data_IF_343050161469
#
_entry.id   IF_343050161469
#
_cell.length_a   1.000
_cell.length_b   1.000
_cell.length_c   1.000
_cell.angle_alpha   90.00
_cell.angle_beta   90.00
_cell.angle_gamma   90.00
#
_symmetry.space_group_name_H-M   'P 1'
#
loop_
_entity.id
_entity.type
_entity.pdbx_description
1 polymer ?
#
# COMPACT_ATOMS: atom_id res chain seq x y z
N UNK A 1 14.53 -14.59 -14.86
CA UNK A 1 13.04 -14.23 -14.77
C UNK A 1 11.65 -15.53 -13.92
N UNK A 2 11.55 -14.19 -12.86
CA UNK A 2 10.27 -15.41 -12.43
C UNK A 2 9.12 -15.49 -13.70
N UNK A 3 9.04 -17.08 -13.94
CA UNK A 3 7.78 -16.92 -14.66
C UNK A 3 6.08 -16.79 -14.30
N UNK A 4 6.20 -16.56 -12.94
CA UNK A 4 4.93 -16.20 -11.73
C UNK A 4 4.82 -15.27 -11.86
N UNK A 5 5.73 -13.67 -11.84
CA UNK A 5 5.67 -12.54 -11.52
C UNK A 5 6.46 -12.19 -12.55
N UNK A 6 5.96 -11.14 -13.96
CA UNK A 6 6.76 -10.72 -14.91
C UNK A 6 6.55 -9.60 -14.29
N UNK A 7 7.80 -8.89 -14.57
CA UNK A 7 8.04 -7.27 -14.46
C UNK A 7 8.35 -6.31 -15.37
N UNK A 8 7.34 -4.83 -15.14
CA UNK A 8 7.84 -4.02 -16.19
C UNK A 8 9.21 -3.29 -15.21
N UNK A 9 9.25 -2.69 -16.54
CA UNK A 9 10.27 -1.37 -16.51
C UNK A 9 9.54 -0.05 -16.74
N UNK A 10 10.10 1.01 -15.85
CA UNK A 10 9.54 2.05 -15.82
C UNK A 10 8.89 2.86 -17.73
N UNK A 11 8.82 3.30 -18.07
CA UNK A 11 8.38 4.29 -19.23
C UNK A 11 8.35 5.87 -19.56
N UNK A 12 9.25 6.24 -20.04
CA UNK A 12 9.21 8.02 -20.11
C UNK A 12 8.64 8.07 -21.25
N UNK A 13 8.36 7.20 -22.14
CA UNK A 13 6.89 7.49 -23.38
C UNK A 13 5.79 7.72 -23.19
N UNK A 14 5.25 8.04 -22.89
CA UNK A 14 3.29 7.97 -22.42
C UNK A 14 3.18 6.75 -23.00
N UNK A 15 2.45 6.04 -22.40
CA UNK A 15 1.19 4.83 -22.80
C UNK A 15 -0.05 5.41 -22.18
N UNK A 16 -0.98 5.75 -23.04
CA UNK A 16 -2.04 6.14 -22.91
C UNK A 16 -2.19 7.15 -21.94
N UNK A 17 -0.97 8.33 -22.07
CA UNK A 17 -1.10 9.46 -21.39
C UNK A 17 -0.49 9.45 -19.83
N UNK A 18 0.19 7.82 -19.25
CA UNK A 18 0.72 7.79 -18.36
C UNK A 18 2.42 7.52 -18.64
N UNK A 19 2.90 8.34 -17.72
CA UNK A 19 4.90 8.11 -17.67
C UNK A 19 4.62 7.50 -16.74
N UNK A 20 5.88 6.65 -16.29
CA UNK A 20 6.09 5.60 -14.77
C UNK A 20 8.08 6.51 -14.57
N UNK A 21 8.11 5.92 -13.36
CA UNK A 21 9.77 6.30 -13.11
C UNK A 21 10.14 5.76 -11.99
N UNK A 22 11.14 4.90 -11.51
CA UNK A 22 11.65 4.33 -10.61
C UNK A 22 12.73 5.51 -9.50
N UNK A 23 11.42 5.40 -8.10
CA UNK A 23 12.40 6.62 -6.94
C UNK A 23 13.16 5.63 -5.51
N UNK A 24 13.82 5.99 -6.05
CA UNK A 24 14.82 5.17 -4.41
C UNK A 24 14.92 6.29 -3.65
N UNK A 25 14.16 5.34 -2.00
CA UNK A 25 13.88 6.36 -1.11
C UNK A 25 15.31 6.21 0.09
N UNK A 26 15.16 4.71 0.38
CA UNK A 26 16.85 4.25 0.95
C UNK A 26 17.23 3.50 0.09
N UNK A 27 18.45 3.29 -0.26
CA UNK A 27 19.56 2.47 -0.65
C UNK A 27 19.69 1.32 0.10
N UNK A 28 20.06 1.16 1.66
CA UNK A 28 20.84 0.47 2.39
C UNK A 28 19.42 -0.76 2.94
N UNK A 29 18.29 -0.28 2.36
CA UNK A 29 16.77 -1.18 2.53
C UNK A 29 16.35 -1.55 1.05
N UNK A 30 16.92 -1.22 0.36
CA UNK A 30 16.41 -0.67 -0.65
C UNK A 30 15.04 -0.53 -1.24
N UNK A 31 14.53 0.10 -0.57
CA UNK A 31 13.52 0.78 -0.53
C UNK A 31 13.17 1.70 -1.80
N UNK A 32 11.95 1.56 -2.96
CA UNK A 32 12.16 2.49 -4.10
C UNK A 32 10.43 2.51 -3.79
N UNK A 33 9.80 3.28 -4.64
CA UNK A 33 8.73 3.65 -5.23
C UNK A 33 8.36 3.80 -6.66
N UNK A 34 7.74 3.25 -7.35
CA UNK A 34 7.15 3.67 -8.67
C UNK A 34 6.28 4.96 -8.82
N UNK A 35 6.34 6.27 -9.13
CA UNK A 35 5.72 6.87 -9.76
C UNK A 35 4.89 7.17 -10.99
N UNK A 36 3.81 7.11 -10.54
CA UNK A 36 2.60 7.27 -12.22
C UNK A 36 2.33 8.72 -12.51
N UNK A 37 2.26 9.01 -13.53
CA UNK A 37 2.22 10.51 -13.67
C UNK A 37 1.71 10.38 -15.09
N UNK A 38 0.18 11.08 -14.89
CA UNK A 38 -0.64 11.27 -16.65
C UNK A 38 -0.36 12.56 -17.07
N UNK A 39 0.25 12.84 -17.91
CA UNK A 39 0.36 13.95 -18.49
C UNK A 39 -0.36 14.78 -19.18
N UNK A 40 -1.41 14.32 -18.93
CA UNK A 40 -2.69 15.09 -19.69
C UNK A 40 -3.15 15.99 -18.01
N UNK A 41 -2.73 15.60 -16.93
CA UNK A 41 -3.15 16.25 -15.69
C UNK A 41 -1.76 17.20 -15.65
N UNK A 42 -0.75 17.48 -16.34
CA UNK A 42 0.16 18.59 -16.14
C UNK A 42 -0.42 19.74 -16.03
N UNK A 43 -0.25 21.12 -15.06
CA UNK A 43 -0.46 21.98 -14.66
C UNK A 43 -1.63 22.52 -13.93
N UNK A 44 -2.68 21.30 -14.14
CA UNK A 44 -3.72 21.34 -13.43
C UNK A 44 -4.14 21.52 -11.97
N UNK A 45 -4.71 22.38 -11.52
CA UNK A 45 -4.66 22.89 -9.89
C UNK A 45 -4.44 22.07 -8.65
N UNK A 46 -5.10 21.14 -9.06
CA UNK A 46 -5.40 19.65 -8.08
C UNK A 46 -5.42 18.77 -8.44
N UNK A 47 -4.29 17.46 -7.78
CA UNK A 47 -4.08 16.65 -8.52
C UNK A 47 -3.98 15.45 -7.12
N UNK A 48 -4.88 14.56 -6.92
CA UNK A 48 -4.77 13.77 -5.84
C UNK A 48 -3.92 13.06 -5.68
N UNK A 49 -2.80 12.64 -4.67
CA UNK A 49 -2.14 11.52 -4.84
C UNK A 49 -2.61 10.39 -4.25
N UNK A 50 -2.56 9.24 -4.62
CA UNK A 50 -2.78 7.63 -4.59
C UNK A 50 -1.23 7.08 -3.71
N UNK A 51 -0.75 7.05 -2.90
CA UNK A 51 -0.13 5.74 -2.29
C UNK A 51 -0.54 4.42 -2.20
N UNK A 52 0.17 3.36 -2.99
CA UNK A 52 -0.95 1.94 -3.24
C UNK A 52 0.47 1.14 -2.84
N UNK A 53 0.07 0.87 -1.89
CA UNK A 53 0.18 -1.08 -1.57
C UNK A 53 -0.03 -2.14 -1.88
N UNK A 54 0.95 -2.71 -2.60
CA UNK A 54 0.46 -3.86 -3.42
C UNK A 54 0.36 -5.16 -2.67
N UNK A 55 -0.53 -6.16 -2.74
CA UNK A 55 -0.83 -7.34 -2.25
C UNK A 55 0.28 -8.62 -2.39
N UNK A 56 -0.27 -10.18 -2.23
CA UNK A 56 0.70 -11.07 -2.30
C UNK A 56 1.21 -11.43 -0.50
N UNK A 57 0.20 -11.44 0.36
CA UNK A 57 0.34 -11.56 1.40
C UNK A 57 1.36 -11.70 2.29
N UNK A 58 2.26 -10.39 2.18
CA UNK A 58 3.28 -9.75 2.21
C UNK A 58 4.68 -10.42 2.06
N UNK A 59 4.52 -11.38 1.15
CA UNK A 59 5.72 -12.62 1.11
C UNK A 59 5.79 -12.89 -0.48
N UNK A 60 4.87 -12.33 -1.72
CA UNK A 60 5.11 -12.15 -2.81
C UNK A 60 4.95 -10.62 -3.94
N UNK A 61 5.09 -10.77 -4.77
CA UNK A 61 5.02 -9.53 -6.00
C UNK A 61 6.29 -8.48 -5.48
N UNK A 62 5.56 -7.48 -6.26
CA UNK A 62 6.49 -5.44 -6.04
C UNK A 62 5.40 -5.09 -6.93
N UNK A 63 6.40 -3.62 -6.45
CA UNK A 63 5.72 -2.70 -7.43
C UNK A 63 5.85 -2.21 -8.51
N UNK A 64 6.64 -3.38 -9.20
CA UNK A 64 7.25 -3.64 -10.89
C UNK A 64 6.67 -4.84 -11.11
N UNK A 65 5.85 -5.50 -10.56
CA UNK A 65 4.79 -7.17 -10.75
C UNK A 65 4.08 -5.65 -11.93
N UNK A 66 3.98 -6.91 -12.76
CA UNK A 66 3.14 -6.37 -14.15
C UNK A 66 1.97 -5.88 -14.37
N UNK A 67 0.78 -6.77 -13.63
CA UNK A 67 0.06 -6.59 -12.48
C UNK A 67 -0.34 -5.57 -11.89
N UNK A 68 -0.06 -5.38 -11.18
CA UNK A 68 0.38 -3.92 -9.99
C UNK A 68 0.71 -2.69 -11.52
N UNK A 69 2.01 -3.15 -12.00
CA UNK A 69 2.21 -1.98 -13.17
C UNK A 69 0.75 -1.80 -13.76
N UNK A 70 0.42 -2.70 -14.54
CA UNK A 70 -1.33 -1.90 -15.24
C UNK A 70 -2.09 -1.66 -14.12
N UNK A 71 -2.22 -2.02 -13.19
CA UNK A 71 -3.62 -1.31 -11.98
C UNK A 71 -3.14 -0.28 -11.85
N UNK A 72 -2.10 0.60 -11.39
CA UNK A 72 -0.96 1.58 -11.30
C UNK A 72 -1.36 2.66 -12.49
N UNK A 73 -0.82 2.24 -13.09
CA UNK A 73 -1.15 3.06 -14.79
C UNK A 73 -2.75 3.26 -15.07
N UNK A 74 -3.77 2.66 -15.10
CA UNK A 74 -5.10 2.88 -14.67
C UNK A 74 -5.75 3.29 -13.82
N UNK A 75 -5.35 3.61 -12.81
CA UNK A 75 -5.09 4.26 -11.46
C UNK A 75 -4.86 5.73 -11.71
N UNK A 76 -3.70 6.39 -12.34
CA UNK A 76 -3.50 7.37 -13.07
C UNK A 76 -4.29 7.83 -13.82
N UNK A 77 -4.86 6.81 -15.04
CA UNK A 77 -5.31 7.13 -15.99
C UNK A 77 -6.72 7.81 -15.85
N UNK A 78 -7.73 6.95 -15.14
CA UNK A 78 -8.68 6.97 -14.84
C UNK A 78 -9.54 7.85 -13.58
N UNK A 79 -8.45 8.29 -12.67
CA UNK A 79 -8.77 9.27 -11.32
C UNK A 79 -7.95 9.93 -11.41
N UNK A 80 -7.14 10.53 -12.73
CA UNK A 80 -6.23 11.85 -13.08
C UNK A 80 -5.49 12.04 -11.81
N UNK A 81 -5.04 10.86 -11.64
CA UNK A 81 -4.27 11.18 -10.21
C UNK A 81 -2.71 10.85 -10.23
N UNK A 82 -2.25 11.34 -9.28
CA UNK A 82 -0.58 10.69 -9.12
C UNK A 82 -0.42 9.61 -8.45
N UNK A 83 0.29 8.69 -9.06
CA UNK A 83 0.16 7.30 -8.07
C UNK A 83 1.65 6.81 -7.47
N UNK A 84 1.90 6.44 -6.40
CA UNK A 84 3.03 6.03 -5.71
C UNK A 84 2.88 4.59 -5.39
N UNK A 85 3.36 3.83 -5.76
CA UNK A 85 3.80 2.39 -5.70
C UNK A 85 4.53 2.15 -5.02
N UNK A 86 4.26 1.61 -3.63
CA UNK A 86 5.40 1.14 -2.51
C UNK A 86 5.75 0.14 -3.25
N UNK A 87 7.30 0.08 -3.19
CA UNK A 87 8.23 -1.52 -3.07
C UNK A 87 8.43 -2.22 -1.84
N UNK A 88 7.65 -1.86 -0.72
CA UNK A 88 7.84 -2.54 0.68
C UNK A 88 8.52 -3.95 0.48
N UNK A 89 9.63 -4.14 1.78
CA UNK A 89 10.29 -5.20 1.91
C UNK A 89 9.16 -6.45 2.07
N UNK A 90 9.96 -7.67 1.65
CA UNK A 90 8.84 -8.97 1.52
C UNK A 90 9.33 -10.05 2.95
N UNK A 91 8.62 -10.62 3.22
CA UNK A 91 8.41 -11.76 4.29
C UNK A 91 8.54 -13.13 3.53
N UNK A 92 9.34 -13.59 4.16
CA UNK A 92 9.65 -13.96 5.42
C UNK A 92 11.11 -13.22 5.70
N UNK A 93 12.14 -12.60 5.11
CA UNK A 93 13.27 -12.09 4.99
C UNK A 93 13.52 -10.74 5.98
N UNK A 94 12.06 -10.08 5.97
CA UNK A 94 11.95 -9.27 6.96
C UNK A 94 10.56 -8.93 7.05
N UNK A 95 10.62 -9.85 8.37
CA UNK A 95 9.11 -9.64 9.15
C UNK A 95 8.41 -8.27 9.46
N UNK A 96 7.39 -8.39 10.31
CA UNK A 96 6.80 -7.52 11.33
C UNK A 96 7.46 -6.40 12.04
N UNK A 97 8.03 -5.48 12.01
CA UNK A 97 7.44 -4.03 11.50
C UNK A 97 7.05 -3.63 10.20
N UNK A 98 8.50 -4.40 9.12
CA UNK A 98 9.84 -3.59 8.31
C UNK A 98 8.50 -3.14 7.07
N UNK A 99 7.47 -3.59 6.54
CA UNK A 99 6.28 -3.42 5.66
C UNK A 99 5.81 -1.88 5.81
N UNK A 100 5.40 -1.70 7.37
CA UNK A 100 4.71 -0.70 7.80
C UNK A 100 5.60 0.89 7.84
N UNK A 101 6.72 0.36 8.55
CA UNK A 101 7.77 1.29 8.60
C UNK A 101 8.49 1.54 7.22
N UNK A 102 8.46 0.87 6.16
CA UNK A 102 8.62 1.36 4.89
C UNK A 102 7.42 2.11 4.24
N UNK A 103 6.50 1.95 4.69
CA UNK A 103 4.96 2.73 4.15
C UNK A 103 5.01 3.75 4.65
N UNK A 104 5.54 3.97 5.69
CA UNK A 104 5.26 5.34 6.30
C UNK A 104 6.60 6.03 5.83
N UNK A 105 7.88 5.50 5.50
CA UNK A 105 9.15 6.02 5.53
C UNK A 105 9.15 6.72 3.42
N UNK A 106 8.19 5.77 2.84
CA UNK A 106 7.64 6.64 1.93
C UNK A 106 6.99 7.49 2.17
N UNK A 107 5.98 8.26 3.10
CA UNK A 107 4.79 9.34 3.80
C UNK A 107 5.72 10.14 3.52
N UNK A 108 6.73 10.06 4.63
CA UNK A 108 7.88 10.75 4.78
C UNK A 108 8.80 11.45 3.43
N UNK A 109 9.11 10.68 3.41
CA UNK A 109 10.09 10.91 1.97
C UNK A 109 9.60 11.84 0.99
N UNK A 110 8.05 11.66 0.41
CA UNK A 110 7.30 12.45 -0.50
C UNK A 110 6.28 13.40 0.32
N UNK A 111 6.67 13.67 1.79
CA UNK A 111 6.52 15.29 2.19
C UNK A 111 7.68 16.04 2.51
N UNK A 112 8.64 15.38 2.24
CA UNK A 112 9.85 16.48 2.09
C UNK A 112 10.14 17.79 0.65
N UNK A 113 9.80 18.81 1.45
CA UNK A 113 9.87 19.59 -0.07
C UNK A 113 10.89 19.57 -0.50
N UNK A 114 11.96 18.84 -0.60
CA UNK A 114 13.47 18.78 -1.27
C UNK A 114 12.67 17.70 -2.60
N UNK A 115 11.32 16.89 -1.89
CA UNK A 115 10.85 15.76 -3.16
C UNK A 115 10.10 16.27 -4.07
N UNK A 116 10.78 16.54 -5.26
CA UNK A 116 9.97 17.56 -6.58
C UNK A 116 9.21 16.60 -7.76
N UNK A 117 9.02 15.41 -7.43
CA UNK A 117 8.15 14.77 -8.16
C UNK A 117 6.47 14.67 -8.65
N UNK A 118 6.67 15.89 -7.55
CA UNK A 118 5.45 16.52 -7.59
C UNK A 118 4.99 17.83 -8.58
N UNK A 119 6.08 18.07 -8.91
CA UNK A 119 6.31 19.67 -9.04
C UNK A 119 5.97 19.85 -10.78
N UNK A 120 5.18 18.59 -11.79
CA UNK A 120 4.65 19.06 -13.09
C UNK A 120 3.02 18.69 -12.56
N UNK A 121 2.39 18.98 -11.64
CA UNK A 121 1.27 18.16 -11.33
C UNK A 121 0.46 20.14 -10.65
N UNK A 122 1.01 20.89 -10.85
CA UNK A 122 0.86 22.30 -10.51
C UNK A 122 1.26 22.55 -9.28
N UNK A 123 1.71 24.20 -9.12
CA UNK A 123 2.15 24.70 -8.18
C UNK A 123 0.72 25.37 -7.79
N UNK A 124 0.22 25.03 -6.55
CA UNK A 124 -0.92 25.68 -5.96
C UNK A 124 -0.91 26.44 -4.37
N UNK A 125 0.12 27.57 -4.25
CA UNK A 125 0.41 27.79 -3.03
C UNK A 125 1.41 26.66 -2.31
N UNK A 126 2.68 27.13 -1.50
CA UNK A 126 3.04 26.20 -0.65
C UNK A 126 2.54 26.65 0.53
N UNK A 127 1.05 27.30 0.86
CA UNK A 127 0.43 27.12 1.57
C UNK A 127 -0.64 26.21 1.96
N UNK A 128 -0.67 25.66 0.71
CA UNK A 128 -1.91 24.66 0.45
C UNK A 128 -1.74 23.32 0.52
N UNK A 129 -1.50 21.61 1.67
CA UNK A 129 -1.34 20.75 1.71
C UNK A 129 -2.02 20.44 0.43
N UNK A 130 -1.04 18.93 -0.46
CA UNK A 130 -1.28 18.46 -1.16
C UNK A 130 -2.22 17.13 -0.35
N UNK A 131 -3.31 16.83 -1.25
CA UNK A 131 -4.98 15.79 -0.61
C UNK A 131 -3.78 14.32 -1.18
N UNK A 132 -3.73 13.39 -0.35
CA UNK A 132 -3.38 12.17 -0.52
C UNK A 132 -4.33 10.98 -0.03
N UNK A 133 -4.50 9.78 -0.50
CA UNK A 133 -4.97 8.50 0.07
C UNK A 133 -4.23 7.41 0.35
N UNK A 134 -4.21 6.70 0.77
CA UNK A 134 -3.55 5.47 0.98
C UNK A 134 -4.74 4.45 0.86
N UNK A 135 -3.65 3.80 -0.25
CA UNK A 135 -4.73 2.24 -1.07
C UNK A 135 -3.53 1.44 -0.97
N UNK A 136 -4.19 -0.02 -1.09
CA UNK A 136 -3.77 -1.71 -1.22
C UNK A 136 -4.64 -2.31 -1.10
N UNK A 137 -4.08 -3.66 -2.03
CA UNK A 137 -5.09 -4.72 -1.77
C UNK A 137 -4.97 -5.68 -1.35
N UNK A 138 -5.19 -6.82 -0.54
CA UNK A 138 -4.95 -7.86 0.36
C UNK A 138 -4.16 -7.87 0.75
N UNK A 139 -2.68 -7.86 1.43
CA UNK A 139 -1.95 -7.73 2.22
C UNK A 139 -1.64 -6.00 2.12
N UNK A 140 -1.61 -5.57 1.06
CA UNK A 140 -1.34 -3.85 0.65
C UNK A 140 -2.72 -2.97 1.32
N UNK A 141 -3.70 -3.70 1.49
CA UNK A 141 -5.30 -3.25 2.16
C UNK A 141 -4.67 -3.33 3.53
N UNK A 142 -4.29 -4.12 3.95
CA UNK A 142 -3.87 -4.43 5.55
C UNK A 142 -2.42 -3.18 6.01
N UNK A 143 -1.35 -2.71 5.00
CA UNK A 143 -1.06 -2.08 4.98
C UNK A 143 -1.23 -0.37 4.92
N UNK A 144 -1.98 -0.27 4.17
CA UNK A 144 -3.08 0.54 3.95
C UNK A 144 -3.75 1.53 5.13
N UNK A 145 -4.42 0.32 5.54
CA UNK A 145 -4.88 0.82 7.30
C UNK A 145 -4.03 1.27 8.09
N UNK A 146 -3.34 0.12 8.58
CA UNK A 146 -2.28 0.57 9.86
C UNK A 146 -1.33 1.93 9.31
N UNK A 147 -0.75 1.69 8.01
CA UNK A 147 0.03 3.30 7.67
C UNK A 147 -0.85 4.14 7.63
N UNK A 148 -2.12 4.49 7.45
CA UNK A 148 -3.13 5.98 7.64
C UNK A 148 -2.84 5.65 9.49
N UNK A 149 -3.43 4.94 10.24
CA UNK A 149 -3.55 4.98 11.18
C UNK A 149 -2.05 5.51 12.20
N UNK A 150 -0.98 5.16 11.48
CA UNK A 150 0.20 6.02 11.93
C UNK A 150 0.87 7.28 11.30
N UNK A 151 0.02 7.58 10.17
CA UNK A 151 -0.02 8.50 9.44
C UNK A 151 -1.00 9.84 10.12
N UNK A 152 -2.16 9.57 11.03
CA UNK A 152 -3.26 10.40 11.66
C UNK A 152 -2.62 10.29 12.89
N UNK A 153 -0.86 9.93 13.41
CA UNK A 153 -0.39 10.45 14.37
C UNK A 153 0.89 11.18 14.08
N UNK A 154 0.96 11.90 12.30
CA UNK A 154 2.17 12.36 12.02
C UNK A 154 1.74 13.82 11.69
N UNK A 155 2.35 14.64 12.21
CA UNK A 155 2.59 16.01 11.43
C UNK A 155 3.20 16.38 9.80
N UNK A 156 2.34 16.36 8.97
CA UNK A 156 2.95 15.98 7.33
C UNK A 156 2.37 17.16 7.34
N UNK A 157 3.75 17.95 6.63
CA UNK A 157 4.48 19.52 6.26
C UNK A 157 3.35 19.69 4.71
N UNK A 158 3.72 19.11 3.57
CA UNK A 158 2.73 18.97 2.09
C UNK A 158 1.55 18.54 2.09
N UNK A 159 1.30 17.25 2.83
CA UNK A 159 0.40 16.21 2.68
C UNK A 159 -0.61 16.12 3.56
N UNK A 160 -1.89 16.32 3.27
CA UNK A 160 -3.32 15.51 4.63
C UNK A 160 -3.63 14.52 3.71
N UNK A 161 -3.72 13.43 4.88
CA UNK A 161 -4.58 12.30 4.42
C UNK A 161 -6.44 12.85 3.86
N UNK A 162 -6.68 12.21 3.12
CA UNK A 162 -8.24 12.28 2.93
C UNK A 162 -8.87 11.07 3.08
N UNK A 163 -7.92 9.94 2.77
CA UNK A 163 -9.39 8.63 2.73
C UNK A 163 -7.93 7.37 2.70
N UNK A 164 -8.59 6.24 2.95
CA UNK A 164 -8.12 5.15 2.97
C UNK A 164 -8.80 3.96 1.65
N UNK A 165 -8.44 3.55 1.03
CA UNK A 165 -9.31 2.76 -0.05
C UNK A 165 -8.17 1.35 -0.22
N UNK A 166 -9.13 0.67 0.75
CA UNK A 166 -8.82 -0.98 0.95
C UNK A 166 -9.51 -1.86 -0.05
N UNK A 167 -8.82 -2.28 -1.17
CA UNK A 167 -9.62 -3.73 -2.04
C UNK A 167 -9.23 -5.26 -0.98
N UNK A 168 -10.37 -5.35 -0.89
CA UNK A 168 -10.25 -6.94 -0.18
C UNK A 168 -8.88 -7.07 0.72
N UNK A 169 -9.25 -6.26 1.61
CA UNK A 169 -7.93 -6.47 2.74
C UNK A 169 -7.63 -7.57 3.64
N UNK A 170 -6.40 -8.06 3.93
CA UNK A 170 -5.94 -9.40 4.19
C UNK A 170 -6.02 -9.05 5.76
N UNK A 171 -7.00 -9.48 6.66
CA UNK A 171 -7.05 -9.66 8.06
C UNK A 171 -7.29 -10.99 8.68
N UNK A 172 -7.13 -11.57 9.38
CA UNK A 172 -7.61 -12.33 10.13
C UNK A 172 -8.06 -12.50 11.37
N UNK A 173 -7.84 -13.80 12.41
CA UNK A 173 -7.59 -14.09 13.70
C UNK A 173 -7.00 -15.66 13.94
N UNK A 174 -7.17 -15.80 14.96
CA UNK A 174 -7.04 -17.58 15.31
C UNK A 174 -8.10 -18.41 14.99
N UNK A 175 -9.78 -17.86 15.46
CA UNK A 175 -10.77 -18.85 14.90
C UNK A 175 -11.05 -18.22 13.76
N UNK A 176 -11.40 -19.30 13.14
CA UNK A 176 -11.66 -19.42 12.15
C UNK A 176 -13.11 -19.23 11.71
N UNK A 177 -13.48 -18.20 10.48
CA UNK A 177 -14.53 -17.62 9.85
C UNK A 177 -15.34 -18.70 9.32
N UNK A 178 -16.42 -19.15 9.02
CA UNK A 178 -17.40 -19.97 8.09
C UNK A 178 -17.03 -19.52 6.68
N UNK A 179 -16.70 -18.38 6.08
CA UNK A 179 -16.33 -17.87 5.04
C UNK A 179 -14.91 -18.86 4.47
N UNK A 180 -13.81 -18.93 5.74
CA UNK A 180 -12.99 -19.24 5.18
C UNK A 180 -12.80 -20.96 5.31
N UNK A 181 -14.03 -21.45 5.94
CA UNK A 181 -13.93 -22.64 5.83
C UNK A 181 -15.04 -23.41 4.66
N UNK A 182 -15.78 -22.65 4.50
CA UNK A 182 -16.43 -22.78 3.18
C UNK A 182 -15.54 -22.50 1.41
N UNK A 183 -14.69 -21.71 1.61
CA UNK A 183 -13.28 -21.61 1.00
C UNK A 183 -12.65 -22.63 0.77
N UNK A 184 -12.48 -23.58 1.64
CA UNK A 184 -11.57 -24.55 1.60
C UNK A 184 -11.03 -25.13 0.27
N UNK A 185 -10.05 -25.13 -0.23
CA UNK A 185 -9.83 -25.27 -1.84
C UNK A 185 -9.96 -24.67 -2.83
N UNK A 186 -10.42 -23.49 -2.22
CA UNK A 186 -10.43 -22.40 -3.87
C UNK A 186 -8.90 -22.41 -4.35
N UNK A 187 -9.11 -21.86 -5.26
CA UNK A 187 -8.06 -21.91 -6.40
C UNK A 187 -7.28 -20.74 -5.50
N UNK A 188 -5.74 -20.02 -5.92
CA UNK A 188 -5.03 -19.21 -5.34
C UNK A 188 -4.93 -18.78 -4.05
N UNK A 189 -5.62 -18.70 -3.02
CA UNK A 189 -6.14 -18.92 -1.96
C UNK A 189 -6.63 -19.80 -1.17
N UNK A 190 -6.09 -20.51 -0.31
CA UNK A 190 -6.21 -21.29 1.06
C UNK A 190 -5.89 -21.27 2.51
N UNK A 191 -6.78 -21.35 2.84
CA UNK A 191 -6.60 -21.73 4.86
C UNK A 191 -4.91 -21.94 5.01
N UNK A 192 -4.28 -22.70 4.28
CA UNK A 192 -3.07 -23.89 4.52
C UNK A 192 -1.99 -22.18 4.25
N UNK A 193 -2.64 -22.02 2.65
CA UNK A 193 -1.69 -20.89 2.17
C UNK A 193 -1.38 -19.45 3.34
N UNK A 194 -2.78 -18.84 3.41
CA UNK A 194 -2.94 -17.47 4.59
C UNK A 194 -2.34 -18.22 5.88
N UNK A 195 -2.34 -19.26 6.52
CA UNK A 195 -1.45 -19.25 8.08
C UNK A 195 -0.14 -19.56 7.27
N UNK A 196 0.66 -19.75 6.50
CA UNK A 196 1.45 -19.86 6.00
C UNK A 196 2.52 -18.42 5.92
N UNK A 197 1.12 -17.20 4.89
CA UNK A 197 1.65 -15.95 5.04
C UNK A 197 1.66 -15.02 6.14
N UNK A 198 0.97 -15.35 6.82
CA UNK A 198 0.54 -15.09 8.79
C UNK A 198 2.32 -15.63 9.54
N UNK A 199 2.44 -16.91 9.21
CA UNK A 199 3.46 -17.44 10.03
C UNK A 199 4.68 -17.09 9.64
N UNK A 200 4.99 -16.33 8.40
CA UNK A 200 6.03 -15.68 7.46
C UNK A 200 6.26 -14.31 7.70
N UNK A 201 4.83 -13.69 8.22
CA UNK A 201 4.97 -12.00 8.87
C UNK A 201 5.00 -11.82 9.69
N UNK A 202 4.22 -12.30 10.57
CA UNK A 202 4.65 -12.13 12.24
C UNK A 202 6.19 -12.30 12.66
N UNK A 203 6.58 -11.69 13.77
CA UNK A 203 7.78 -11.81 14.29
C UNK A 203 7.27 -13.61 15.64
N UNK A 204 8.81 -14.32 15.44
CA UNK A 204 8.75 -15.29 16.11
C UNK A 204 8.09 -15.67 17.71
N UNK A 205 7.08 -16.59 17.84
CA UNK A 205 5.93 -16.47 19.12
C UNK A 205 4.58 -15.84 18.92
N UNK A 206 4.62 -15.21 17.87
CA UNK A 206 3.42 -14.60 18.05
C UNK A 206 2.27 -15.51 17.10
N UNK A 207 1.32 -15.28 17.09
CA UNK A 207 0.13 -16.06 16.80
C UNK A 207 -1.28 -14.82 16.19
N UNK A 208 -2.55 -14.89 15.04
CA UNK A 208 -2.74 -14.21 14.22
C UNK A 208 -3.96 -13.22 15.38
N UNK A 209 -3.78 -13.81 16.17
CA UNK A 209 -4.73 -12.40 17.43
C UNK A 209 -3.87 -11.05 17.66
N UNK A 210 -2.77 -11.08 16.85
CA UNK A 210 -1.88 -9.87 16.82
C UNK A 210 -2.51 -8.62 16.42
N UNK A 211 -2.88 -7.75 16.91
CA UNK A 211 -3.41 -6.89 16.62
C UNK A 211 -3.31 -6.05 15.19
N UNK A 212 -2.32 -6.28 14.59
CA UNK A 212 -1.88 -6.54 13.20
C UNK A 212 -3.01 -7.14 11.79
N UNK A 213 -3.03 -8.49 12.43
CA UNK A 213 -4.01 -9.58 11.62
C UNK A 213 -5.44 -9.44 12.01
N UNK A 214 -5.64 -8.84 13.36
CA UNK A 214 -7.02 -9.06 13.96
C UNK A 214 -7.31 -7.70 14.59
N UNK A 215 -8.00 -6.84 13.41
CA UNK A 215 -8.62 -5.54 14.22
C UNK A 215 -9.45 -5.95 15.10
N UNK A 216 -9.87 -5.87 15.97
CA UNK A 216 -10.86 -5.92 17.07
C UNK A 216 -10.50 -4.36 17.59
N UNK A 217 -11.39 -3.47 17.19
CA UNK A 217 -11.40 -2.46 17.57
C UNK A 217 -12.14 -2.53 18.44
N UNK A 218 -11.45 -2.02 19.67
CA UNK A 218 -11.90 -1.82 21.24
C UNK A 218 -13.06 -0.96 21.39
N UNK A 219 -14.50 -1.41 20.69
CA UNK A 219 -15.71 -1.16 20.85
C UNK A 219 -15.99 -1.74 22.34
N UNK A 220 -16.21 -1.23 23.53
CA UNK A 220 -16.12 -1.35 24.89
C UNK A 220 -16.45 -2.90 24.44
N UNK A 221 -15.98 -4.01 25.24
CA UNK A 221 -16.86 -5.14 25.01
C UNK A 221 -17.08 -5.19 26.78
N UNK A 222 -18.20 -4.07 27.26
CA UNK A 222 -18.81 -4.17 28.75
C UNK A 222 -20.14 -4.05 28.65
N UNK A 223 -21.34 -4.57 27.51
CA UNK A 223 -22.18 -3.94 27.62
C UNK A 223 -23.18 -4.73 26.36
N UNK A 224 -22.70 -5.91 25.79
CA UNK A 224 -23.44 -7.51 24.93
C UNK A 224 -23.89 -8.33 24.91
N UNK A 225 -24.19 -8.82 26.39
CA UNK A 225 -24.41 -9.81 27.11
C UNK A 225 -25.77 -9.71 28.58
N UNK A 226 -26.38 -8.50 28.21
CA UNK A 226 -27.62 -7.89 29.38
C UNK A 226 -28.44 -7.31 28.45
N UNK A 227 -29.72 -7.70 28.39
CA UNK A 227 -30.52 -8.57 28.71
C UNK A 227 -30.88 -10.09 27.99
#
# INVERSE_FOLDING_TARGET
>A
MNLFDPKASPSRKPDNGVVSSDIVVDTTRKLWFRLYSNTTTAGKMFVPIVVYFHGGGFAYMAANSMSYDDLCKRLAREIPAVVVSVNYRLSPEHRYPSQYEDGFDVLKFIDNPDFEGFSAFGNTDTSSSKAFFIAGDSAGGNLAHHVALKACQHQFSRLKLRGVIALQPFFGGEERTESELKLAGAPLISVKRTDWMWKAFLPHGYNRDHQVVLILYKIGRENMWRD
#
